data_IF_051003892534
#
_entry.id   IF_051003892534
#
_cell.length_a   1.000
_cell.length_b   1.000
_cell.length_c   1.000
_cell.angle_alpha   90.00
_cell.angle_beta   90.00
_cell.angle_gamma   90.00
#
_symmetry.space_group_name_H-M   'P 1'
#
loop_
_entity.id
_entity.type
_entity.pdbx_description
1 polymer ?
#
# COMPACT_ATOMS: atom_id res chain seq x y z
N UNK A 1 27.66 -74.85 -4.21
CA UNK A 1 27.31 -74.33 -6.08
C UNK A 1 26.40 -74.23 -6.80
N UNK A 2 25.74 -73.56 -7.37
CA UNK A 2 24.57 -73.64 -8.74
C UNK A 2 24.29 -72.23 -8.54
N UNK A 3 24.23 -71.36 -9.29
CA UNK A 3 24.61 -70.94 -10.48
C UNK A 3 22.66 -70.64 -10.82
N UNK A 4 21.94 -69.62 -11.41
CA UNK A 4 21.99 -68.71 -12.14
C UNK A 4 20.92 -67.79 -12.53
N UNK A 5 20.67 -66.89 -13.26
CA UNK A 5 19.61 -65.42 -12.73
C UNK A 5 18.66 -66.12 -13.41
N UNK A 6 18.12 -64.34 -14.39
CA UNK A 6 17.01 -64.20 -14.89
C UNK A 6 15.48 -63.83 -14.29
N UNK A 7 15.51 -62.43 -14.25
CA UNK A 7 14.53 -61.46 -14.57
C UNK A 7 13.21 -62.29 -15.24
N UNK A 8 12.18 -61.33 -14.48
CA UNK A 8 10.86 -61.05 -15.27
C UNK A 8 9.70 -60.66 -14.33
N UNK A 9 8.89 -59.12 -13.76
CA UNK A 9 8.83 -58.49 -14.94
C UNK A 9 8.47 -57.14 -14.00
N UNK A 10 8.73 -56.50 -15.22
CA UNK A 10 8.04 -54.55 -14.45
C UNK A 10 7.14 -54.99 -15.17
N UNK A 11 5.96 -54.72 -14.02
CA UNK A 11 4.95 -54.19 -13.89
C UNK A 11 4.68 -53.11 -13.84
N UNK A 12 5.05 -52.06 -14.30
CA UNK A 12 4.47 -51.13 -14.95
C UNK A 12 2.88 -50.65 -14.83
N UNK A 13 2.67 -50.23 -13.69
CA UNK A 13 1.07 -49.95 -13.32
C UNK A 13 1.17 -48.40 -13.47
N UNK A 14 0.49 -48.13 -14.61
CA UNK A 14 0.08 -47.07 -15.08
C UNK A 14 -1.30 -46.54 -14.29
N UNK A 15 -0.63 -45.39 -13.85
CA UNK A 15 -1.53 -44.75 -12.65
C UNK A 15 -1.82 -43.68 -13.45
N UNK A 16 -3.22 -43.07 -13.80
CA UNK A 16 -3.80 -42.17 -14.65
C UNK A 16 -3.59 -40.72 -13.70
N UNK A 17 -3.10 -40.14 -14.39
CA UNK A 17 -3.28 -38.70 -14.26
C UNK A 17 -3.74 -38.45 -13.74
N UNK A 18 -4.17 -38.43 -12.49
CA UNK A 18 -4.68 -36.90 -12.01
C UNK A 18 -4.21 -35.90 -11.80
N UNK A 19 -3.94 -34.80 -12.98
CA UNK A 19 -3.24 -33.76 -12.76
C UNK A 19 -4.24 -33.00 -11.56
N UNK A 20 -3.13 -32.92 -10.74
CA UNK A 20 -3.70 -32.08 -9.54
C UNK A 20 -3.70 -30.63 -10.08
N UNK A 21 -4.81 -30.09 -10.45
CA UNK A 21 -5.29 -28.87 -10.79
C UNK A 21 -5.04 -28.26 -9.46
N UNK A 22 -3.75 -27.46 -9.33
CA UNK A 22 -3.69 -26.78 -8.12
C UNK A 22 -4.54 -25.35 -8.22
N UNK A 23 -5.60 -25.31 -7.70
CA UNK A 23 -6.11 -24.15 -7.55
C UNK A 23 -5.55 -23.60 -6.66
N UNK A 24 -4.65 -22.31 -7.80
CA UNK A 24 -4.26 -21.46 -7.00
C UNK A 24 -5.35 -20.32 -5.77
N UNK A 25 -5.05 -20.65 -4.88
CA UNK A 25 -6.04 -20.02 -4.17
C UNK A 25 -5.91 -18.89 -3.39
N UNK A 26 -5.81 -18.03 -4.44
CA UNK A 26 -5.51 -16.20 -4.48
C UNK A 26 -5.98 -15.79 -2.71
N UNK A 27 -5.43 -16.43 -1.73
CA UNK A 27 -5.05 -15.77 -0.46
C UNK A 27 -4.89 -14.45 -0.24
N UNK A 28 -5.60 -13.72 -0.19
CA UNK A 28 -5.38 -12.06 -0.08
C UNK A 28 -4.49 -12.05 1.38
N UNK A 29 -2.95 -12.29 1.08
CA UNK A 29 -2.23 -12.48 2.31
C UNK A 29 -1.15 -11.18 1.55
N UNK A 30 -1.54 -10.14 1.51
CA UNK A 30 -0.66 -9.02 1.51
C UNK A 30 0.25 -8.71 2.39
N UNK A 31 1.54 -8.78 2.08
CA UNK A 31 2.54 -8.75 2.82
C UNK A 31 2.95 -7.73 3.48
N UNK A 32 2.21 -6.59 2.81
CA UNK A 32 1.94 -4.80 2.73
C UNK A 32 0.46 -4.21 2.86
N UNK A 33 0.66 -3.21 4.18
CA UNK A 33 -0.32 -2.54 4.83
C UNK A 33 -0.30 -1.05 4.20
N UNK A 34 -1.34 -0.37 4.12
CA UNK A 34 -1.51 1.43 4.90
C UNK A 34 -1.50 1.52 5.87
N UNK A 35 -0.42 2.43 6.59
CA UNK A 35 -0.47 2.64 7.75
C UNK A 35 -1.51 3.94 8.25
N UNK A 36 -2.44 3.26 9.40
CA UNK A 36 -3.45 4.51 9.54
C UNK A 36 -2.70 5.37 10.10
N UNK A 37 -1.39 5.78 10.48
CA UNK A 37 -1.00 6.77 10.99
C UNK A 37 0.07 7.95 9.88
N UNK A 38 -0.94 7.87 8.77
CA UNK A 38 -0.68 9.14 7.95
C UNK A 38 -0.60 10.61 7.97
N UNK A 39 0.71 11.08 7.96
CA UNK A 39 0.80 12.96 7.58
C UNK A 39 0.55 13.36 6.59
N UNK A 40 0.56 14.57 7.04
CA UNK A 40 0.73 15.96 5.39
C UNK A 40 2.15 16.86 5.99
N UNK A 41 2.50 17.02 4.50
CA UNK A 41 3.82 18.29 5.25
C UNK A 41 3.35 19.44 5.06
N UNK A 42 3.62 20.19 5.76
CA UNK A 42 2.82 21.82 5.82
C UNK A 42 3.82 22.59 5.54
N UNK A 43 3.79 23.34 4.06
CA UNK A 43 4.59 24.29 3.25
C UNK A 43 4.72 25.49 4.05
N UNK A 44 5.69 25.94 3.33
CA UNK A 44 5.50 27.90 3.58
C UNK A 44 4.87 28.65 2.46
N UNK A 45 4.55 28.19 2.06
CA UNK A 45 3.66 28.87 0.61
C UNK A 45 2.96 27.52 -0.39
N UNK A 46 2.21 27.94 -1.33
CA UNK A 46 1.30 27.45 -2.40
C UNK A 46 1.93 26.26 -3.07
N UNK A 47 3.19 25.27 -2.87
CA UNK A 47 3.63 24.01 -3.47
C UNK A 47 4.85 23.80 -2.82
N UNK A 48 5.61 22.68 -3.35
CA UNK A 48 6.48 21.41 -2.84
C UNK A 48 7.66 21.97 -3.09
N UNK A 49 7.54 23.22 -3.55
CA UNK A 49 9.09 24.06 -3.29
C UNK A 49 9.31 25.20 -2.49
N UNK A 50 8.24 25.35 -1.82
CA UNK A 50 8.57 25.92 -0.42
C UNK A 50 8.91 25.27 0.67
N UNK A 51 9.24 25.65 1.73
CA UNK A 51 9.95 25.30 2.82
C UNK A 51 8.72 24.57 3.56
N UNK A 52 9.17 23.29 4.27
CA UNK A 52 8.28 22.69 5.20
C UNK A 52 8.84 23.12 6.43
N UNK A 53 7.11 23.55 7.35
CA UNK A 53 7.38 23.98 8.63
C UNK A 53 6.81 23.21 9.04
N UNK A 54 6.39 21.79 9.08
CA UNK A 54 6.19 20.86 10.41
C UNK A 54 5.45 19.91 9.34
N UNK A 55 4.39 19.02 9.97
CA UNK A 55 3.73 18.20 9.69
C UNK A 55 1.90 18.02 10.42
N UNK A 56 0.82 17.56 9.79
CA UNK A 56 0.14 17.18 10.15
C UNK A 56 -0.81 15.85 9.95
N UNK A 57 -1.15 15.41 11.19
CA UNK A 57 -1.29 13.49 11.25
C UNK A 57 -2.87 13.77 10.73
N UNK A 58 -3.13 13.10 9.95
CA UNK A 58 -4.44 12.87 9.02
C UNK A 58 -5.83 12.26 10.30
N UNK A 59 -6.67 13.15 10.27
CA UNK A 59 -7.67 13.22 10.53
C UNK A 59 -8.09 13.76 11.71
N UNK A 60 -7.31 14.92 12.12
CA UNK A 60 -6.90 16.21 12.97
C UNK A 60 -7.94 17.50 12.25
N UNK A 61 -8.65 17.41 12.85
CA UNK A 61 -9.54 18.69 12.07
C UNK A 61 -8.49 20.04 11.95
N UNK A 62 -8.40 20.72 10.73
CA UNK A 62 -8.19 21.85 10.52
C UNK A 62 -8.94 23.42 9.74
N UNK A 63 -8.47 24.37 9.81
CA UNK A 63 -9.64 24.97 9.06
C UNK A 63 -8.84 25.90 7.87
N UNK A 64 -9.57 25.57 7.04
CA UNK A 64 -8.89 25.98 5.52
C UNK A 64 -9.13 27.67 5.15
N UNK A 65 -8.32 28.64 5.13
CA UNK A 65 -7.96 29.77 5.29
C UNK A 65 -7.67 30.65 3.83
N UNK A 66 -7.50 29.46 2.65
CA UNK A 66 -7.72 30.03 1.06
C UNK A 66 -7.06 28.96 0.41
N UNK A 67 -7.66 28.73 -0.99
CA UNK A 67 -6.97 27.87 -1.78
C UNK A 67 -6.46 28.41 -2.89
N UNK A 68 -5.34 27.61 -3.04
CA UNK A 68 -4.66 28.24 -4.56
C UNK A 68 -5.15 26.76 -6.03
N UNK A 69 -5.52 26.46 -6.36
CA UNK A 69 -6.25 25.86 -7.74
C UNK A 69 -5.13 26.10 -8.21
N UNK A 70 -3.97 26.81 -8.70
CA UNK A 70 -3.30 27.06 -9.66
C UNK A 70 -1.74 26.04 -9.41
N UNK A 71 -1.83 25.85 -7.97
CA UNK A 71 -1.15 24.41 -7.80
C UNK A 71 -1.70 23.69 -6.87
N UNK A 72 -3.02 23.67 -6.92
CA UNK A 72 -3.45 22.46 -5.65
C UNK A 72 -3.26 22.18 -4.26
N UNK A 73 -2.92 23.38 -3.78
CA UNK A 73 -2.60 23.88 -2.49
C UNK A 73 -3.82 24.59 -2.09
N UNK A 74 -4.21 24.08 -0.43
CA UNK A 74 -4.88 25.25 0.17
C UNK A 74 -3.90 25.69 1.79
N UNK A 75 -4.01 27.04 2.13
CA UNK A 75 -3.63 27.34 3.23
C UNK A 75 -4.56 26.65 4.34
N UNK A 76 -3.94 26.47 5.35
CA UNK A 76 -4.77 25.87 6.86
C UNK A 76 -4.70 26.62 7.91
N UNK A 77 -4.97 26.58 9.00
CA UNK A 77 -4.50 26.81 10.72
C UNK A 77 -5.05 25.34 11.11
N UNK A 78 -4.23 24.95 12.31
CA UNK A 78 -4.96 24.14 12.68
C UNK A 78 -4.71 24.28 14.54
N UNK A 79 -4.69 23.51 15.02
CA UNK A 79 -5.42 23.40 16.78
C UNK A 79 -4.69 23.99 17.12
N UNK A 80 -3.13 24.52 16.98
CA UNK A 80 -2.37 25.16 17.81
C UNK A 80 -1.86 26.15 17.02
N UNK A 81 -2.93 26.73 16.30
CA UNK A 81 -2.66 28.20 15.62
C UNK A 81 -2.02 28.16 14.84
N UNK A 82 -1.17 26.83 14.24
CA UNK A 82 0.01 27.43 13.17
C UNK A 82 -0.67 27.24 12.16
N UNK A 83 -0.20 28.19 10.88
CA UNK A 83 -0.92 28.74 9.61
C UNK A 83 0.31 28.28 8.61
N UNK A 84 -0.28 27.25 7.66
CA UNK A 84 1.14 27.07 6.51
C UNK A 84 0.09 26.38 5.38
N UNK A 85 0.05 26.10 3.94
CA UNK A 85 0.00 25.23 3.10
C UNK A 85 0.26 23.64 3.32
N UNK A 86 -0.80 22.96 2.67
CA UNK A 86 -1.33 21.63 2.22
C UNK A 86 -1.62 21.59 1.21
N UNK A 87 -1.67 20.18 0.26
CA UNK A 87 -1.93 19.41 -0.74
C UNK A 87 -3.70 19.69 -0.97
N UNK A 88 -4.24 20.39 -1.54
CA UNK A 88 -5.55 20.18 -1.46
C UNK A 88 -6.71 18.84 -1.35
N UNK A 89 -5.86 17.92 -1.84
CA UNK A 89 -6.21 16.21 -2.14
C UNK A 89 -6.55 15.89 -0.33
N UNK A 90 -5.59 16.23 0.22
CA UNK A 90 -5.89 15.46 1.57
C UNK A 90 -6.66 16.49 2.82
N UNK A 91 -7.33 17.26 2.13
CA UNK A 91 -8.46 17.74 2.54
C UNK A 91 -10.12 17.46 2.22
N UNK A 92 -10.94 16.85 3.27
CA UNK A 92 -12.05 16.19 3.00
C UNK A 92 -12.94 17.43 3.76
N UNK A 93 -13.92 17.37 2.73
CA UNK A 93 -15.29 18.42 3.41
C UNK A 93 -15.80 17.33 4.42
N UNK A 94 -16.59 18.18 5.12
CA UNK A 94 -17.92 17.37 6.16
C UNK A 94 -19.29 17.39 5.82
#
# INVERSE_FOLDING_TARGET
MRLLPFLFGLVIVSLPAAAQQSSDTLSADSDHYIADNLIVYMHSGPGRNYRILGSIEAGLPVTVLQTNSENDFSQISDANGREGWVETQYLIDT
#
